data_IF_063212790090
#
_entry.id   IF_063212790090
#
_cell.length_a   1.000
_cell.length_b   1.000
_cell.length_c   1.000
_cell.angle_alpha   90.00
_cell.angle_beta   90.00
_cell.angle_gamma   90.00
#
_symmetry.space_group_name_H-M   'P 1'
#
loop_
_entity.id
_entity.type
_entity.pdbx_description
1 polymer ?
#
# COMPACT_ATOMS: atom_id res chain seq x y z
N UNK A 1 25.78 27.83 2.94
CA UNK A 1 24.54 28.05 2.09
C UNK A 1 24.46 27.37 0.35
N UNK A 2 25.43 28.10 -0.03
CA UNK A 2 25.52 27.09 -1.50
C UNK A 2 25.23 25.85 -1.57
N UNK A 3 26.35 25.03 -0.93
CA UNK A 3 26.11 23.54 -0.78
C UNK A 3 24.46 22.71 -0.80
N UNK A 4 23.76 23.83 0.37
CA UNK A 4 22.67 22.88 1.16
C UNK A 4 21.14 23.36 -0.35
N UNK A 5 21.49 24.09 -0.88
CA UNK A 5 20.51 24.66 -2.05
C UNK A 5 21.10 23.91 -2.94
N UNK A 6 22.16 23.43 -3.54
CA UNK A 6 22.69 22.50 -4.46
C UNK A 6 21.94 21.24 -4.01
N UNK A 7 22.34 20.86 -2.88
CA UNK A 7 21.60 19.18 -2.28
C UNK A 7 20.27 19.23 -2.60
N UNK A 8 19.31 20.19 -2.19
CA UNK A 8 18.05 20.48 -2.03
C UNK A 8 17.57 20.27 -3.68
N UNK A 9 18.29 21.23 -4.60
CA UNK A 9 17.79 21.22 -6.05
C UNK A 9 17.63 19.64 -6.68
N UNK A 10 19.44 18.99 -6.27
CA UNK A 10 19.41 18.06 -6.97
C UNK A 10 18.60 16.51 -6.17
N UNK A 11 17.98 16.59 -4.97
CA UNK A 11 17.35 15.82 -4.45
C UNK A 11 15.92 16.28 -5.03
N UNK A 12 15.31 17.36 -5.48
CA UNK A 12 14.17 18.28 -6.12
C UNK A 12 14.02 16.91 -7.65
N UNK A 13 14.81 16.93 -8.07
CA UNK A 13 15.36 16.48 -10.04
C UNK A 13 15.60 14.98 -9.44
N UNK A 14 16.05 14.37 -9.05
CA UNK A 14 16.27 12.61 -8.71
C UNK A 14 14.54 12.69 -8.11
N UNK A 15 13.89 13.11 -6.96
CA UNK A 15 12.15 12.77 -7.11
C UNK A 15 11.30 13.21 -7.81
N UNK A 16 11.57 14.26 -9.34
CA UNK A 16 10.91 14.02 -10.11
C UNK A 16 11.40 12.93 -11.37
N UNK A 17 12.83 12.68 -11.77
CA UNK A 17 13.13 12.04 -12.32
C UNK A 17 13.01 10.03 -12.16
N UNK A 18 12.99 9.84 -10.83
CA UNK A 18 12.61 8.69 -10.06
C UNK A 18 10.83 8.62 -10.19
N UNK A 19 10.31 9.60 -10.64
CA UNK A 19 9.11 9.12 -10.56
C UNK A 19 8.48 8.63 -12.30
N UNK A 20 9.46 9.80 -13.05
CA UNK A 20 9.58 9.45 -14.72
C UNK A 20 9.71 7.63 -15.22
N UNK A 21 11.15 7.75 -14.39
CA UNK A 21 12.12 7.06 -14.55
C UNK A 21 10.84 4.89 -14.13
N UNK A 22 10.52 5.46 -12.91
CA UNK A 22 9.48 3.92 -12.66
C UNK A 22 8.22 4.01 -13.22
N UNK A 23 7.46 5.34 -14.16
CA UNK A 23 6.35 5.41 -15.25
C UNK A 23 7.06 4.71 -16.14
N UNK A 24 7.98 4.54 -16.75
CA UNK A 24 8.60 3.92 -17.73
C UNK A 24 9.03 2.98 -18.16
N UNK A 25 8.97 2.02 -16.89
CA UNK A 25 8.32 0.51 -16.50
C UNK A 25 7.52 0.11 -16.10
N UNK A 26 6.60 1.16 -15.63
CA UNK A 26 4.88 1.24 -15.96
C UNK A 26 4.36 1.11 -17.41
N UNK A 27 4.97 1.29 -18.35
CA UNK A 27 4.54 1.51 -19.69
C UNK A 27 5.03 0.02 -19.90
N UNK A 28 6.45 -0.17 -20.02
CA UNK A 28 6.43 -1.75 -20.34
C UNK A 28 5.26 -2.91 -19.46
N UNK A 29 4.98 -2.64 -18.81
CA UNK A 29 4.80 -3.43 -17.83
C UNK A 29 3.00 -3.48 -18.56
N UNK A 30 2.66 -2.32 -18.33
CA UNK A 30 1.06 -2.49 -19.23
C UNK A 30 1.27 -2.73 -20.64
N UNK A 31 2.02 -2.31 -21.31
CA UNK A 31 2.35 -2.73 -22.67
C UNK A 31 2.41 -4.08 -23.04
N UNK A 32 2.73 -4.58 -21.77
CA UNK A 32 2.55 -6.21 -22.00
C UNK A 32 1.66 -6.80 -21.76
N UNK A 33 1.08 -6.32 -20.84
CA UNK A 33 -0.21 -7.20 -20.12
C UNK A 33 -1.50 -6.91 -21.19
N UNK A 34 -1.98 -5.66 -22.03
CA UNK A 34 -2.61 -5.26 -22.70
C UNK A 34 -2.68 -4.42 -23.85
N UNK A 35 -2.87 -4.94 -24.88
CA UNK A 35 -2.89 -3.98 -26.16
C UNK A 35 -3.53 -3.15 -26.58
N UNK A 36 -4.76 -2.99 -26.10
CA UNK A 36 -5.73 -2.12 -26.15
C UNK A 36 -5.77 -0.88 -25.07
N UNK A 37 -5.12 -0.88 -24.29
CA UNK A 37 -5.35 -0.02 -23.37
C UNK A 37 -5.18 1.66 -23.52
N UNK A 38 -5.48 2.72 -24.23
CA UNK A 38 -5.00 3.64 -24.61
C UNK A 38 -5.62 4.90 -23.92
N UNK A 39 -5.83 4.23 -22.58
CA UNK A 39 -6.44 6.04 -21.54
C UNK A 39 -5.86 5.21 -19.84
N UNK A 40 -4.15 4.61 -19.98
CA UNK A 40 -4.06 4.22 -18.83
C UNK A 40 -3.24 5.93 -18.23
N UNK A 41 -3.17 5.97 -17.18
CA UNK A 41 -3.03 7.76 -16.04
C UNK A 41 -1.82 7.41 -15.63
N UNK A 42 -0.91 8.11 -15.52
CA UNK A 42 0.87 8.28 -15.32
C UNK A 42 0.98 7.95 -13.94
N UNK A 43 0.03 8.49 -13.05
CA UNK A 43 -0.20 7.81 -12.17
C UNK A 43 -0.18 6.37 -11.39
N UNK A 44 -0.73 5.86 -12.09
CA UNK A 44 -1.03 4.38 -12.52
C UNK A 44 0.49 3.90 -12.89
N UNK A 45 0.86 4.11 -14.64
CA UNK A 45 1.72 3.78 -14.51
C UNK A 45 3.25 3.61 -13.41
N UNK A 46 3.16 4.71 -12.53
CA UNK A 46 4.64 4.57 -11.38
C UNK A 46 4.18 3.43 -10.38
N UNK A 47 2.65 2.97 -10.60
CA UNK A 47 2.25 2.39 -9.51
C UNK A 47 2.43 0.35 -10.43
N UNK A 48 2.65 0.45 -11.61
CA UNK A 48 3.03 -0.22 -12.22
C UNK A 48 4.26 -0.54 -12.14
N UNK A 49 4.92 0.77 -12.40
CA UNK A 49 6.55 0.58 -12.66
C UNK A 49 7.19 0.50 -11.06
N UNK A 50 6.53 0.75 -9.67
CA UNK A 50 6.73 0.15 -8.38
C UNK A 50 6.84 -1.12 -8.63
N UNK A 51 5.80 -2.28 -8.97
CA UNK A 51 5.65 -3.72 -9.17
C UNK A 51 6.88 -3.90 -9.99
N UNK A 52 7.52 -3.37 -11.16
CA UNK A 52 8.15 -3.84 -11.73
C UNK A 52 9.69 -3.54 -10.96
N UNK A 53 10.17 -2.73 -10.57
CA UNK A 53 10.90 -2.53 -9.46
C UNK A 53 11.14 -3.68 -8.37
N UNK A 54 10.19 -4.35 -8.05
CA UNK A 54 9.54 -5.06 -6.73
C UNK A 54 10.41 -6.51 -7.50
N UNK A 55 9.95 -6.73 -8.56
CA UNK A 55 10.30 -7.90 -9.37
C UNK A 55 11.79 -7.91 -9.74
N UNK A 56 12.21 -7.18 -9.73
CA UNK A 56 13.99 -6.62 -10.46
C UNK A 56 15.10 -6.63 -8.70
N UNK A 57 14.42 -6.01 -8.15
CA UNK A 57 14.81 -5.55 -6.97
C UNK A 57 15.09 -7.19 -6.38
N UNK A 58 13.52 -7.97 -6.42
CA UNK A 58 14.06 -9.10 -6.05
C UNK A 58 15.11 -10.46 -6.47
N UNK A 59 14.61 -10.21 -7.58
CA UNK A 59 15.81 -10.98 -8.59
C UNK A 59 17.21 -11.03 -7.92
N UNK A 60 17.80 -9.20 -8.44
CA UNK A 60 18.49 -8.83 -7.71
C UNK A 60 19.47 -9.82 -6.42
N UNK A 61 18.43 -9.51 -5.48
CA UNK A 61 18.39 -10.24 -4.18
C UNK A 61 19.08 -11.73 -4.53
N UNK A 62 18.35 -12.17 -4.85
CA UNK A 62 18.34 -13.72 -5.07
C UNK A 62 19.83 -13.81 -5.79
N UNK A 63 20.53 -13.25 -6.75
CA UNK A 63 21.47 -13.47 -7.91
C UNK A 63 22.62 -13.00 -7.35
N UNK A 64 22.65 -11.52 -7.53
CA UNK A 64 23.51 -10.77 -7.67
C UNK A 64 24.26 -9.65 -6.22
N UNK A 65 23.12 -9.59 -5.61
CA UNK A 65 23.38 -8.44 -4.54
C UNK A 65 22.70 -7.21 -5.27
N UNK A 66 22.54 -5.99 -3.87
CA UNK A 66 22.64 -4.55 -4.69
C UNK A 66 23.80 -3.84 -5.15
N UNK A 67 23.58 -3.25 -6.25
CA UNK A 67 24.68 -2.49 -6.58
C UNK A 67 24.62 -1.17 -6.92
N UNK A 68 24.97 0.34 -6.34
CA UNK A 68 24.30 1.49 -6.52
C UNK A 68 25.04 1.94 -8.44
N UNK A 69 25.93 1.03 -8.95
CA UNK A 69 25.82 1.53 -10.44
C UNK A 69 24.70 0.78 -10.98
N UNK A 70 24.74 -0.19 -10.51
CA UNK A 70 23.57 -1.15 -11.14
C UNK A 70 22.39 -0.36 -11.08
N UNK A 71 21.88 0.61 -9.85
CA UNK A 71 20.60 1.31 -9.54
C UNK A 71 20.62 2.75 -10.64
N UNK A 72 22.03 2.93 -10.82
CA UNK A 72 22.11 4.09 -11.28
C UNK A 72 21.74 3.75 -13.16
N UNK A 73 22.09 2.48 -13.93
CA UNK A 73 21.41 2.16 -14.68
C UNK A 73 20.04 1.69 -15.15
N UNK A 74 19.55 1.38 -14.06
CA UNK A 74 18.67 1.08 -14.18
C UNK A 74 17.65 2.55 -13.91
N UNK A 75 18.15 3.58 -13.23
CA UNK A 75 17.59 4.64 -13.19
C UNK A 75 17.05 5.20 -14.61
N UNK A 76 18.50 5.55 -15.45
CA UNK A 76 18.33 6.01 -16.88
C UNK A 76 17.68 4.90 -17.38
N UNK A 77 17.76 3.86 -17.51
CA UNK A 77 17.28 3.06 -18.99
C UNK A 77 15.68 3.39 -18.20
N UNK A 78 14.97 3.20 -16.95
CA UNK A 78 13.53 3.86 -17.11
C UNK A 78 13.68 5.44 -17.84
N UNK A 79 13.93 6.02 -17.20
CA UNK A 79 13.97 7.41 -18.03
C UNK A 79 14.16 7.66 -19.95
N UNK A 80 15.15 6.63 -20.06
CA UNK A 80 14.62 6.03 -21.57
C UNK A 80 13.80 5.76 -22.00
N UNK A 81 13.53 4.56 -21.28
CA UNK A 81 12.47 3.65 -21.70
C UNK A 81 11.19 4.67 -21.86
N UNK A 82 10.64 5.57 -20.66
CA UNK A 82 9.61 6.62 -20.81
C UNK A 82 9.34 7.41 -22.04
N UNK A 83 10.60 7.79 -22.38
CA UNK A 83 10.86 8.72 -23.60
C UNK A 83 10.72 8.27 -25.08
N UNK A 84 11.23 6.92 -25.20
CA UNK A 84 11.39 6.55 -26.50
C UNK A 84 10.55 5.24 -26.78
N UNK A 85 9.87 5.10 -25.89
CA UNK A 85 8.98 4.04 -26.07
C UNK A 85 7.35 4.41 -26.23
N UNK A 86 7.13 4.52 -27.36
CA UNK A 86 6.15 5.23 -28.11
C UNK A 86 4.43 4.24 -28.29
N UNK A 87 4.03 4.67 -26.80
CA UNK A 87 2.84 3.80 -27.03
C UNK A 87 1.35 4.84 -27.28
N UNK A 88 0.93 5.44 -27.58
CA UNK A 88 -0.52 6.12 -27.79
C UNK A 88 -1.34 5.95 -25.97
N UNK A 89 -0.81 6.64 -24.93
CA UNK A 89 -0.76 6.50 -23.78
C UNK A 89 -1.27 7.88 -23.52
N UNK A 90 -2.62 7.82 -23.10
CA UNK A 90 -3.92 9.52 -22.61
C UNK A 90 -1.97 10.78 -22.08
N UNK A 91 -2.30 11.42 -23.12
CA UNK A 91 -1.29 12.83 -23.39
C UNK A 91 -2.55 14.12 -22.04
N UNK A 92 -1.43 13.52 -20.32
CA UNK A 92 -1.60 14.62 -19.60
C UNK A 92 0.00 15.15 -19.96
N UNK A 93 -0.04 16.40 -20.76
CA UNK A 93 1.40 17.17 -20.26
C UNK A 93 2.42 16.82 -19.41
N UNK A 94 3.61 16.42 -19.48
CA UNK A 94 4.57 16.29 -18.76
C UNK A 94 5.06 17.78 -17.14
N UNK A 95 4.43 18.81 -18.03
CA UNK A 95 4.28 20.04 -17.43
C UNK A 95 3.48 20.11 -16.64
N UNK A 96 2.12 19.19 -16.74
CA UNK A 96 1.27 19.24 -15.77
C UNK A 96 1.52 17.62 -14.46
N UNK A 97 2.43 17.02 -15.05
CA UNK A 97 3.12 16.03 -13.84
C UNK A 97 3.87 16.56 -13.56
N UNK A 98 4.94 17.26 -13.71
CA UNK A 98 5.56 18.23 -12.69
C UNK A 98 5.00 18.82 -11.83
N UNK A 99 4.18 19.62 -12.18
CA UNK A 99 3.44 20.87 -11.68
C UNK A 99 2.44 19.98 -10.38
N UNK A 100 2.23 18.95 -10.46
CA UNK A 100 1.83 18.19 -10.04
C UNK A 100 2.66 17.34 -8.52
N UNK A 101 4.07 17.36 -8.95
CA UNK A 101 4.88 16.54 -8.31
C UNK A 101 5.51 17.94 -7.80
N UNK A 102 5.38 18.86 -7.49
CA UNK A 102 5.92 20.34 -7.30
C UNK A 102 5.60 20.87 -6.52
N UNK A 103 4.10 20.48 -6.42
CA UNK A 103 2.96 21.38 -5.36
C UNK A 103 3.07 20.61 -4.25
N UNK A 104 3.75 19.04 -4.35
CA UNK A 104 3.47 18.11 -2.90
C UNK A 104 5.23 17.91 -2.72
N UNK A 105 5.99 18.48 -3.18
CA UNK A 105 7.69 18.48 -2.74
C UNK A 105 7.82 19.02 -1.68
N UNK A 106 6.98 20.19 -0.95
CA UNK A 106 7.36 20.10 -0.01
C UNK A 106 7.13 19.44 1.20
N UNK A 107 6.26 18.68 1.30
CA UNK A 107 5.83 17.32 2.18
C UNK A 107 6.59 16.45 1.92
N UNK A 108 7.66 16.42 0.88
CA UNK A 108 8.87 15.52 1.67
C UNK A 108 10.08 16.30 2.49
N UNK A 109 10.43 17.28 2.33
CA UNK A 109 11.30 18.48 3.05
C UNK A 109 10.71 18.16 4.72
N UNK A 110 9.03 18.48 4.82
CA UNK A 110 8.88 18.56 6.08
C UNK A 110 8.60 17.35 6.76
N UNK A 111 9.55 16.13 6.54
CA UNK A 111 10.10 14.75 7.17
C UNK A 111 10.76 14.63 8.44
N UNK A 112 9.98 14.34 9.15
CA UNK A 112 10.48 13.16 10.18
C UNK A 112 10.46 11.89 9.55
N UNK A 113 11.10 10.97 9.89
CA UNK A 113 11.33 9.56 9.98
C UNK A 113 10.22 8.97 10.87
N UNK A 114 9.45 7.87 10.74
CA UNK A 114 8.33 6.95 12.06
C UNK A 114 8.95 6.35 12.74
N UNK A 115 8.83 6.48 14.01
CA UNK A 115 9.47 5.91 15.19
C UNK A 115 9.72 4.42 14.83
N UNK A 116 9.41 3.35 14.12
CA UNK A 116 9.36 2.18 13.78
C UNK A 116 10.58 2.10 12.28
N UNK A 117 10.61 3.18 11.64
CA UNK A 117 11.58 3.50 11.08
C UNK A 117 13.20 2.65 11.00
N UNK A 118 13.37 2.98 12.16
CA UNK A 118 14.92 2.84 12.55
C UNK A 118 14.77 1.15 13.53
N UNK A 119 14.00 1.28 13.66
CA UNK A 119 13.70 -0.60 14.56
C UNK A 119 13.78 -1.35 14.21
N UNK A 120 13.21 -1.58 12.46
CA UNK A 120 13.30 -2.60 11.85
C UNK A 120 13.47 -2.20 10.50
N UNK A 121 12.38 -0.94 9.67
CA UNK A 121 12.65 -1.24 8.86
C UNK A 121 13.85 -0.78 7.81
N UNK A 122 14.42 0.09 8.52
CA UNK A 122 15.92 0.83 8.04
C UNK A 122 17.30 -0.34 7.90
N UNK A 123 17.45 -1.30 9.34
CA UNK A 123 18.13 -2.46 9.72
C UNK A 123 17.82 -3.56 8.37
N UNK A 124 16.35 -3.86 8.12
CA UNK A 124 16.03 -4.64 7.10
C UNK A 124 16.51 -4.20 5.61
N UNK A 125 16.17 -2.93 5.56
CA UNK A 125 16.87 -2.09 4.05
C UNK A 125 18.24 -2.61 3.84
N UNK A 126 19.28 -2.60 5.03
CA UNK A 126 20.66 -2.39 5.22
C UNK A 126 20.92 -4.20 4.56
N UNK A 127 20.39 -4.64 5.60
CA UNK A 127 20.60 -6.50 5.33
C UNK A 127 20.01 -6.81 3.84
N UNK A 128 19.19 -6.04 3.50
CA UNK A 128 19.13 -6.61 1.65
C UNK A 128 19.89 -6.13 0.99
N UNK A 129 20.80 -4.66 0.85
CA UNK A 129 21.20 -4.08 0.42
C UNK A 129 23.05 -4.72 0.63
N UNK A 130 23.40 -4.99 1.85
CA UNK A 130 24.34 -5.02 2.06
C UNK A 130 25.22 -6.51 1.92
N UNK A 131 24.00 -7.10 1.70
CA UNK A 131 23.69 -9.12 2.14
C UNK A 131 23.62 -9.74 0.66
N UNK A 132 24.40 -10.72 -0.02
CA UNK A 132 23.91 -11.94 -0.41
C UNK A 132 22.71 -12.14 0.03
N UNK A 133 21.64 -13.07 -0.84
CA UNK A 133 20.53 -13.80 -0.18
C UNK A 133 21.28 -14.28 1.46
N UNK A 134 20.09 -13.84 2.02
CA UNK A 134 20.53 -14.19 3.33
C UNK A 134 19.22 -15.25 3.80
N UNK A 135 19.39 -16.59 3.73
CA UNK A 135 18.74 -17.40 4.63
C UNK A 135 18.33 -17.62 5.79
N UNK A 136 17.60 -17.36 6.61
CA UNK A 136 16.81 -17.91 8.08
C UNK A 136 17.61 -16.48 8.82
N UNK A 137 17.21 -15.49 7.67
CA UNK A 137 17.09 -13.68 8.55
C UNK A 137 16.04 -13.42 9.66
N UNK A 138 15.69 -14.24 10.06
CA UNK A 138 14.28 -14.71 11.25
C UNK A 138 14.98 -15.05 12.35
N UNK A 139 15.85 -15.96 12.22
CA UNK A 139 16.62 -16.54 13.33
C UNK A 139 17.70 -15.49 14.27
N UNK A 140 18.49 -14.32 12.94
CA UNK A 140 18.96 -13.50 13.93
C UNK A 140 18.27 -12.94 14.51
N UNK A 141 17.32 -11.80 14.08
CA UNK A 141 15.69 -11.44 14.47
C UNK A 141 14.30 -11.62 14.02
N UNK A 142 13.41 -12.09 14.92
CA UNK A 142 12.35 -12.15 14.59
C UNK A 142 11.74 -10.61 13.48
N UNK A 143 12.46 -9.92 13.69
CA UNK A 143 11.91 -8.16 13.08
C UNK A 143 12.21 -8.14 11.50
N UNK A 144 13.11 -8.99 11.26
CA UNK A 144 13.79 -9.49 10.08
C UNK A 144 12.17 -9.90 9.10
N UNK A 145 11.82 -11.06 9.67
CA UNK A 145 10.82 -11.32 9.18
C UNK A 145 9.64 -10.65 8.97
N UNK A 146 9.22 -9.45 9.37
CA UNK A 146 8.84 -8.52 9.02
C UNK A 146 8.75 -7.09 8.19
N UNK A 147 9.79 -7.51 7.71
CA UNK A 147 10.55 -6.42 6.34
C UNK A 147 9.47 -6.25 5.20
N UNK A 148 8.85 -5.58 5.28
CA UNK A 148 8.18 -5.19 3.60
C UNK A 148 9.31 -5.55 2.85
N UNK A 149 8.34 -6.67 1.66
CA UNK A 149 9.10 -6.47 0.15
C UNK A 149 9.19 -5.47 -0.35
N UNK A 150 8.29 -4.12 0.65
CA UNK A 150 8.74 -2.70 -0.38
C UNK A 150 10.11 -2.46 -0.31
N UNK A 151 11.13 -2.89 0.40
CA UNK A 151 12.57 -2.51 0.78
C UNK A 151 13.35 -2.92 -0.43
N UNK A 152 12.91 -4.23 -0.83
CA UNK A 152 13.66 -4.54 -2.28
C UNK A 152 13.09 -3.50 -3.59
N UNK A 153 12.23 -2.64 -3.58
CA UNK A 153 12.07 -1.00 -4.47
C UNK A 153 12.87 0.00 -3.99
N UNK A 154 13.14 0.03 -2.71
CA UNK A 154 13.57 0.57 -2.13
C UNK A 154 15.55 0.86 -2.06
N UNK A 155 15.95 -0.77 -1.71
CA UNK A 155 17.27 -1.33 -1.99
C UNK A 155 17.90 -0.48 -3.74
N UNK A 156 16.74 -0.03 -4.62
CA UNK A 156 17.13 0.57 -5.70
C UNK A 156 17.11 2.07 -6.00
N UNK A 157 16.78 2.86 -5.00
CA UNK A 157 17.14 3.74 -4.24
C UNK A 157 18.68 4.79 -4.08
N UNK A 158 19.15 3.45 -3.52
CA UNK A 158 20.32 3.63 -2.87
C UNK A 158 21.27 4.06 -3.84
N UNK A 159 21.80 5.60 -3.70
CA UNK A 159 22.56 6.09 -5.43
C UNK A 159 24.01 6.15 -4.23
N UNK A 160 25.29 6.08 -5.35
CA UNK A 160 26.48 6.83 -4.53
C UNK A 160 26.51 8.35 -3.62
N UNK A 161 26.26 9.06 -4.52
CA UNK A 161 26.10 10.51 -3.90
C UNK A 161 25.35 11.04 -2.92
N UNK A 162 24.09 10.13 -2.33
CA UNK A 162 23.11 10.33 -1.86
C UNK A 162 22.85 9.21 -0.64
N UNK A 163 23.53 8.21 -0.76
CA UNK A 163 23.48 6.75 0.14
C UNK A 163 21.86 6.23 0.48
N UNK A 164 21.56 6.23 1.32
CA UNK A 164 20.28 6.06 1.94
C UNK A 164 19.51 7.55 2.15
N UNK A 165 19.59 8.60 1.84
CA UNK A 165 18.70 9.12 2.05
C UNK A 165 17.50 9.57 0.43
N UNK A 166 17.51 9.02 -0.70
CA UNK A 166 16.62 8.99 -1.41
C UNK A 166 15.33 7.86 -1.01
N UNK A 167 15.74 6.79 0.37
CA UNK A 167 14.78 5.48 0.21
C UNK A 167 13.02 5.99 0.52
N UNK A 168 13.14 7.12 0.95
CA UNK A 168 11.56 7.44 1.16
C UNK A 168 10.89 7.96 0.32
N UNK A 169 11.79 8.24 -1.21
CA UNK A 169 10.83 8.72 -2.52
C UNK A 169 9.74 7.65 -3.13
N UNK A 170 10.01 6.55 -2.98
CA UNK A 170 8.85 5.87 -3.63
C UNK A 170 7.97 5.44 -2.52
N UNK A 171 7.64 5.74 -1.31
CA UNK A 171 6.73 5.63 -0.26
C UNK A 171 5.85 7.25 -0.61
N UNK A 172 6.64 8.22 -0.99
CA UNK A 172 6.24 9.22 -1.57
C UNK A 172 5.49 9.37 -2.87
N UNK A 173 6.47 8.59 -3.57
CA UNK A 173 5.53 8.53 -5.11
C UNK A 173 4.24 7.43 -5.33
N UNK A 174 3.91 6.69 -3.93
CA UNK A 174 2.57 5.83 -4.51
C UNK A 174 1.97 6.69 -3.35
N UNK A 175 2.33 8.05 -2.39
CA UNK A 175 1.03 8.65 -1.82
C UNK A 175 0.81 9.57 -3.21
N UNK A 176 1.69 10.26 -3.64
CA UNK A 176 1.02 11.00 -5.02
C UNK A 176 0.41 10.70 -5.81
N UNK A 177 0.80 9.24 -6.16
CA UNK A 177 0.14 8.55 -7.17
C UNK A 177 -1.66 8.34 -6.93
N UNK A 178 -1.84 8.05 -5.62
CA UNK A 178 -2.57 8.28 -5.23
C UNK A 178 -3.78 9.19 -5.46
N UNK A 179 -3.35 10.12 -4.38
CA UNK A 179 -3.78 11.40 -4.61
C UNK A 179 -4.53 11.66 -6.57
N UNK A 180 -3.10 12.13 -7.18
CA UNK A 180 -3.10 12.02 -8.59
C UNK A 180 -4.38 11.14 -9.24
N UNK A 181 -4.49 9.59 -8.74
CA UNK A 181 -5.30 9.03 -9.58
C UNK A 181 -6.61 9.66 -9.35
N UNK A 182 -7.69 9.93 -8.36
CA UNK A 182 -7.98 10.34 -7.71
C UNK A 182 -8.42 11.43 -8.13
N UNK A 183 -7.38 12.86 -8.06
CA UNK A 183 -7.77 13.83 -8.79
C UNK A 183 -8.60 13.75 -10.23
N UNK A 184 -7.42 12.93 -11.02
CA UNK A 184 -8.04 13.19 -12.67
C UNK A 184 -9.16 11.90 -13.02
N UNK A 185 -9.89 11.07 -11.77
CA UNK A 185 -10.91 10.28 -12.02
C UNK A 185 -12.25 11.29 -11.68
N UNK A 186 -11.89 12.30 -10.52
CA UNK A 186 -12.39 13.40 -10.01
C UNK A 186 -13.09 14.40 -11.22
N UNK A 187 -12.03 14.97 -11.78
CA UNK A 187 -11.69 15.48 -13.23
C UNK A 187 -12.01 15.30 -14.28
N UNK A 188 -12.98 13.88 -15.12
CA UNK A 188 -13.48 13.19 -15.70
C UNK A 188 -14.48 13.86 -15.97
N UNK A 189 -14.55 13.87 -17.47
CA UNK A 189 -16.37 14.87 -17.67
C UNK A 189 -17.48 13.35 -17.62
N UNK A 190 -17.15 12.19 -18.58
CA UNK A 190 -17.69 10.84 -18.67
C UNK A 190 -18.11 10.17 -16.92
N UNK A 191 -17.49 10.45 -15.37
CA UNK A 191 -17.83 9.54 -14.72
C UNK A 191 -19.01 10.16 -13.77
N UNK A 192 -19.38 9.06 -13.28
CA UNK A 192 -20.90 9.69 -12.56
C UNK A 192 -20.80 10.23 -11.63
N UNK A 193 -21.89 10.98 -11.06
CA UNK A 193 -21.70 11.82 -9.55
C UNK A 193 -21.59 11.22 -8.27
N UNK A 194 -21.46 10.32 -8.50
CA UNK A 194 -21.19 9.62 -7.20
C UNK A 194 -19.89 9.04 -7.65
N UNK A 195 -19.17 8.76 -8.29
CA UNK A 195 -17.80 8.02 -8.61
C UNK A 195 -16.97 9.85 -8.43
N UNK A 196 -17.45 10.91 -8.98
CA UNK A 196 -16.87 11.80 -8.65
C UNK A 196 -16.89 12.28 -6.86
N UNK A 197 -18.04 12.54 -6.35
CA UNK A 197 -18.17 12.45 -5.07
C UNK A 197 -17.05 11.87 -4.38
N UNK A 198 -17.21 10.76 -4.61
CA UNK A 198 -16.11 9.72 -3.62
C UNK A 198 -15.18 10.16 -4.45
N UNK A 199 -14.24 10.16 -5.44
CA UNK A 199 -12.93 10.65 -5.67
C UNK A 199 -12.51 11.93 -4.93
N UNK A 200 -13.56 12.71 -4.95
CA UNK A 200 -13.41 14.62 -4.03
C UNK A 200 -13.34 13.77 -2.33
N UNK A 201 -14.01 13.24 -1.97
CA UNK A 201 -14.23 13.00 -0.44
C UNK A 201 -12.55 12.22 -0.20
N UNK A 202 -12.41 10.95 -1.07
CA UNK A 202 -11.05 10.70 -0.96
C UNK A 202 -10.16 11.74 -0.92
N UNK A 203 -10.07 12.45 -2.02
CA UNK A 203 -9.07 12.95 -2.01
C UNK A 203 -8.41 14.33 -1.16
N UNK A 204 -10.27 14.75 -0.61
CA UNK A 204 -9.57 15.88 0.73
C UNK A 204 -9.49 14.86 1.63
N UNK A 205 -10.00 14.03 2.20
CA UNK A 205 -9.86 13.10 2.90
C UNK A 205 -7.70 12.98 2.95
N UNK A 206 -7.20 12.43 1.97
CA UNK A 206 -5.80 12.41 2.23
C UNK A 206 -4.97 13.31 2.49
N UNK A 207 -5.07 14.64 1.83
CA UNK A 207 -4.55 15.77 1.55
C UNK A 207 -5.00 16.54 3.31
N UNK A 208 -5.87 16.28 3.62
CA UNK A 208 -5.75 16.75 5.34
C UNK A 208 -5.17 16.10 5.81
N UNK A 209 -5.45 14.34 5.84
CA UNK A 209 -4.81 13.71 7.25
C UNK A 209 -3.56 13.45 7.01
N UNK A 210 -2.49 13.60 6.09
CA UNK A 210 -1.34 13.45 5.12
C UNK A 210 -0.26 14.09 4.88
N UNK A 211 -0.11 15.06 6.27
CA UNK A 211 0.67 16.43 5.65
C UNK A 211 1.83 16.17 5.86
N UNK A 212 2.27 15.13 6.89
CA UNK A 212 4.14 15.08 6.96
C UNK A 212 4.55 13.19 6.59
N UNK A 213 5.81 13.24 5.57
CA UNK A 213 6.31 11.69 5.96
C UNK A 213 5.79 10.76 7.00
N UNK A 214 6.23 11.12 8.05
CA UNK A 214 5.44 10.33 9.16
C UNK A 214 4.44 9.46 9.05
N UNK A 215 2.91 10.45 9.02
CA UNK A 215 1.45 10.07 8.63
C UNK A 215 1.71 9.24 7.65
N UNK A 216 2.28 8.93 6.47
CA UNK A 216 2.07 8.27 5.38
C UNK A 216 3.38 6.95 5.16
N UNK A 217 3.75 6.54 6.07
CA UNK A 217 5.24 5.47 6.37
C UNK A 217 4.42 4.22 5.90
N UNK A 218 5.49 3.26 5.64
CA UNK A 218 5.12 2.02 5.38
C UNK A 218 3.84 1.30 5.70
N UNK A 219 3.24 1.88 6.94
CA UNK A 219 1.77 1.07 6.89
C UNK A 219 0.65 1.32 6.06
N UNK A 220 1.15 2.81 5.93
CA UNK A 220 -0.46 3.55 5.01
C UNK A 220 -0.37 3.18 3.33
N UNK A 221 0.92 3.11 3.19
CA UNK A 221 1.17 3.00 1.35
C UNK A 221 -0.04 1.55 0.83
N UNK A 222 0.29 0.77 1.85
CA UNK A 222 -0.70 -0.68 1.55
C UNK A 222 -2.11 -0.19 1.18
N UNK A 223 -2.78 0.54 2.05
CA UNK A 223 -4.20 1.17 2.31
C UNK A 223 -5.03 2.03 1.05
N UNK A 224 -3.90 3.08 0.96
CA UNK A 224 -3.81 3.49 -0.25
C UNK A 224 -4.28 3.05 -1.64
N UNK A 225 -3.50 1.89 -1.89
CA UNK A 225 -3.70 0.84 -2.48
C UNK A 225 -4.78 0.81 -2.49
N UNK A 226 -5.27 0.01 -1.21
CA UNK A 226 -6.66 -0.35 -1.17
C UNK A 226 -7.88 0.62 -1.78
N UNK A 227 -7.56 1.84 -1.47
CA UNK A 227 -8.90 2.82 -1.92
C UNK A 227 -8.72 3.19 -3.35
N UNK A 228 -7.44 3.31 -3.80
CA UNK A 228 -7.53 2.68 -5.50
C UNK A 228 -7.95 1.12 -5.88
N UNK A 229 -8.04 0.66 -5.44
CA UNK A 229 -8.36 -0.75 -5.55
C UNK A 229 -9.85 -0.89 -5.88
N UNK A 230 -10.60 -0.60 -4.33
CA UNK A 230 -11.99 -0.08 -3.99
C UNK A 230 -12.91 0.34 -5.33
N UNK A 231 -12.11 1.54 -5.75
CA UNK A 231 -12.31 2.68 -7.14
C UNK A 231 -12.35 1.37 -8.21
N UNK A 232 -11.61 1.03 -8.40
CA UNK A 232 -11.62 0.00 -9.77
C UNK A 232 -12.61 -1.12 -9.71
N UNK A 233 -12.93 -1.95 -8.17
CA UNK A 233 -13.96 -2.69 -8.23
C UNK A 233 -15.44 -2.44 -8.20
N UNK A 234 -15.34 -1.39 -7.50
CA UNK A 234 -16.81 -0.64 -7.68
C UNK A 234 -16.87 -0.09 -8.77
N UNK A 235 -16.41 1.32 -8.74
CA UNK A 235 -16.85 2.48 -10.13
C UNK A 235 -16.41 1.63 -11.87
N UNK A 236 -15.63 0.90 -11.99
CA UNK A 236 -14.74 0.06 -13.39
C UNK A 236 -15.40 -0.67 -12.98
N UNK A 237 -16.68 -1.44 -12.86
CA UNK A 237 -16.42 -3.07 -13.05
C UNK A 237 -16.69 -3.74 -13.69
N UNK A 238 -17.47 -2.65 -14.46
CA UNK A 238 -17.59 -2.83 -16.04
C UNK A 238 -16.26 -3.27 -17.31
N UNK A 239 -15.20 -2.91 -16.75
CA UNK A 239 -13.91 -3.14 -17.83
C UNK A 239 -13.00 -3.97 -17.24
N UNK A 240 -13.20 -5.52 -18.07
CA UNK A 240 -12.21 -6.23 -17.35
C UNK A 240 -11.06 -6.54 -17.40
N UNK A 241 -9.93 -5.31 -18.06
CA UNK A 241 -8.45 -4.96 -17.62
C UNK A 241 -9.19 -4.01 -16.12
N UNK A 242 -9.59 -3.58 -16.13
CA UNK A 242 -9.46 -3.07 -14.13
C UNK A 242 -9.77 -3.41 -13.33
N UNK A 243 -10.24 -4.92 -13.35
CA UNK A 243 -10.33 -5.73 -12.45
C UNK A 243 -9.18 -6.84 -12.45
N UNK A 244 -8.59 -6.85 -13.39
CA UNK A 244 -7.26 -7.81 -13.54
C UNK A 244 -6.15 -6.63 -13.02
N UNK A 245 -6.36 -5.16 -13.03
CA UNK A 245 -5.64 -4.41 -12.52
C UNK A 245 -5.16 -4.71 -11.08
N UNK A 246 -6.50 -4.45 -10.47
CA UNK A 246 -7.04 -4.07 -9.20
C UNK A 246 -7.00 -5.49 -8.50
N UNK A 247 -6.84 -6.84 -8.74
CA UNK A 247 -5.81 -7.96 -8.55
C UNK A 247 -4.54 -7.93 -8.26
N UNK A 248 -3.61 -7.56 -9.38
CA UNK A 248 -2.44 -7.37 -9.19
C UNK A 248 -1.95 -6.11 -8.31
N UNK A 249 -3.06 -4.98 -8.27
CA UNK A 249 -2.17 -4.44 -6.98
C UNK A 249 -3.07 -4.71 -5.76
N UNK A 250 -3.86 -5.49 -5.91
CA UNK A 250 -4.23 -5.97 -4.23
C UNK A 250 -2.85 -7.12 -3.94
N UNK A 251 -2.52 -7.71 -4.46
CA UNK A 251 -1.53 -8.84 -4.01
C UNK A 251 0.05 -8.02 -4.11
N UNK A 252 0.16 -7.13 -4.84
CA UNK A 252 1.41 -5.82 -4.35
C UNK A 252 0.64 -5.38 -3.32
N UNK A 253 -0.63 -4.60 -2.84
CA UNK A 253 -0.70 -4.21 -1.49
C UNK A 253 -0.26 -5.36 -0.38
N UNK A 254 -0.20 -6.43 -0.78
CA UNK A 254 0.18 -7.86 0.31
C UNK A 254 1.53 -7.66 0.34
N UNK A 255 1.92 -7.85 -0.59
CA UNK A 255 3.72 -7.50 -0.60
C UNK A 255 4.45 -7.01 0.09
N UNK A 256 3.69 -5.40 -0.18
CA UNK A 256 4.25 -4.10 0.59
C UNK A 256 3.84 -4.63 2.38
N UNK A 257 2.50 -4.92 2.70
CA UNK A 257 1.95 -5.43 4.06
C UNK A 257 0.69 -5.95 4.16
N UNK A 258 1.73 -7.50 4.63
CA UNK A 258 0.75 -8.58 4.45
C UNK A 258 -0.63 -8.69 5.33
N UNK A 259 -0.57 -7.78 6.27
CA UNK A 259 -2.29 -7.20 6.82
C UNK A 259 -3.38 -6.96 5.60
N UNK A 260 -3.12 -6.02 4.86
CA UNK A 260 -4.27 -6.14 3.50
C UNK A 260 -4.81 -7.05 2.99
N UNK A 261 -4.42 -8.27 3.87
CA UNK A 261 -5.47 -9.76 3.48
C UNK A 261 -6.75 -9.50 4.05
N UNK A 262 -6.86 -8.41 5.41
CA UNK A 262 -7.90 -7.98 5.56
C UNK A 262 -9.18 -7.23 5.14
N UNK A 263 -8.66 -6.62 3.96
CA UNK A 263 -9.36 -6.13 3.29
C UNK A 263 -10.17 -7.42 2.33
N UNK A 264 -9.68 -8.61 1.67
CA UNK A 264 -10.58 -9.47 0.81
C UNK A 264 -11.64 -9.80 1.12
N UNK A 265 -12.82 -9.57 2.29
CA UNK A 265 -14.18 -9.71 2.07
C UNK A 265 -15.09 -8.60 0.94
N UNK A 266 -14.32 -7.25 1.05
CA UNK A 266 -14.40 -5.93 0.04
C UNK A 266 -14.00 -6.80 -1.28
N UNK A 267 -13.25 -8.02 -1.84
CA UNK A 267 -12.84 -8.35 -3.20
C UNK A 267 -14.11 -9.52 -3.42
N UNK A 268 -15.04 -9.86 -2.54
CA UNK A 268 -16.11 -10.57 -2.34
C UNK A 268 -17.07 -9.94 -3.89
N UNK A 269 -17.10 -8.65 -3.94
CA UNK A 269 -17.60 -7.55 -4.90
C UNK A 269 -17.06 -8.23 -6.39
N UNK A 270 -16.30 -8.79 -6.69
CA UNK A 270 -16.20 -9.57 -7.82
C UNK A 270 -16.84 -10.66 -8.18
N UNK A 271 -17.39 -11.31 -7.21
CA UNK A 271 -18.20 -12.65 -7.77
C UNK A 271 -19.51 -11.75 -8.19
N UNK A 272 -19.73 -10.60 -7.55
CA UNK A 272 -21.17 -9.71 -7.98
C UNK A 272 -21.29 -9.91 -9.60
N UNK A 273 -20.06 -9.83 -10.36
CA UNK A 273 -19.91 -9.17 -11.54
C UNK A 273 -20.30 -10.94 -12.39
N UNK A 274 -21.67 -10.69 -12.91
CA UNK A 274 -21.83 -11.95 -13.68
C UNK A 274 -20.84 -13.00 -14.74
N UNK A 275 -19.36 -12.71 -14.61
CA UNK A 275 -18.86 -12.92 -15.79
C UNK A 275 -17.65 -13.02 -15.21
N UNK A 276 -17.52 -13.41 -13.86
CA UNK A 276 -16.19 -14.07 -13.60
C UNK A 276 -15.84 -15.85 -14.59
N UNK A 277 -16.36 -16.44 -14.14
CA UNK A 277 -16.34 -17.35 -15.11
C UNK A 277 -16.17 -17.06 -16.61
N UNK A 278 -16.66 -16.08 -17.04
CA UNK A 278 -16.43 -15.84 -19.09
C UNK A 278 -15.30 -14.55 -18.56
N UNK A 279 -14.77 -14.23 -17.51
CA UNK A 279 -13.80 -13.80 -17.06
C UNK A 279 -12.19 -14.17 -17.15
N UNK A 280 -12.70 -15.89 -17.03
CA UNK A 280 -11.37 -16.69 -16.85
C UNK A 280 -10.46 -17.16 -18.35
N UNK A 281 -11.94 -17.10 -19.56
CA UNK A 281 -11.28 -17.80 -20.65
C UNK A 281 -10.51 -16.89 -22.03
N UNK A 282 -10.02 -15.85 -21.39
CA UNK A 282 -9.73 -14.58 -22.38
C UNK A 282 -8.22 -14.65 -22.56
N UNK A 283 -7.12 -14.20 -24.05
CA UNK A 283 -5.57 -14.44 -23.52
C UNK A 283 -4.80 -13.42 -23.39
N UNK A 284 -5.56 -12.30 -23.39
CA UNK A 284 -5.37 -11.46 -22.38
C UNK A 284 -4.59 -11.37 -20.81
N UNK A 285 -5.26 -12.36 -20.09
CA UNK A 285 -6.03 -12.65 -19.05
C UNK A 285 -4.43 -14.14 -18.47
N UNK A 286 -3.85 -14.62 -19.69
CA UNK A 286 -2.80 -15.42 -19.28
C UNK A 286 -1.43 -14.35 -19.11
N UNK A 287 -1.22 -13.37 -19.29
CA UNK A 287 -0.31 -12.37 -18.75
C UNK A 287 -0.80 -11.57 -17.33
N UNK A 288 -2.03 -11.33 -17.16
CA UNK A 288 -2.04 -11.03 -15.82
C UNK A 288 -1.92 -12.18 -15.01
N UNK A 289 -2.45 -13.49 -15.07
CA UNK A 289 -2.34 -14.55 -14.25
C UNK A 289 -0.71 -14.85 -13.97
N UNK A 290 0.11 -14.99 -15.05
CA UNK A 290 1.50 -14.71 -15.03
C UNK A 290 2.17 -13.98 -14.45
N UNK A 291 1.94 -12.58 -14.16
CA UNK A 291 2.15 -11.50 -13.25
C UNK A 291 1.71 -11.83 -11.64
N UNK A 292 0.68 -12.29 -11.22
CA UNK A 292 -0.11 -12.74 -10.50
C UNK A 292 0.91 -13.70 -9.89
N UNK A 293 1.24 -14.63 -10.67
CA UNK A 293 1.94 -15.99 -10.33
C UNK A 293 2.97 -15.38 -9.98
N UNK A 294 4.30 -14.78 -10.69
CA UNK A 294 5.43 -14.31 -10.31
C UNK A 294 5.02 -13.34 -9.18
N UNK A 295 4.24 -12.53 -8.57
CA UNK A 295 3.87 -11.42 -7.70
C UNK A 295 3.49 -12.68 -6.34
N UNK A 296 3.18 -13.49 -6.41
CA UNK A 296 3.13 -14.73 -5.43
C UNK A 296 3.86 -15.02 -5.29
N UNK A 297 4.98 -15.94 -6.17
CA UNK A 297 6.39 -16.17 -6.06
C UNK A 297 7.30 -15.65 -4.94
N UNK A 298 7.29 -14.43 -5.64
CA UNK A 298 8.03 -13.58 -5.02
C UNK A 298 7.21 -13.39 -2.89
N UNK A 299 6.60 -13.57 -3.05
CA UNK A 299 5.82 -13.09 -1.60
C UNK A 299 6.11 -14.38 -0.60
N UNK A 300 6.16 -15.52 -1.50
CA UNK A 300 6.12 -17.26 -0.89
C UNK A 300 7.60 -17.40 -0.81
N UNK A 301 8.08 -16.99 -1.76
CA UNK A 301 9.83 -17.40 -1.52
C UNK A 301 10.60 -16.64 -0.70
N UNK A 302 10.15 -15.77 -0.69
CA UNK A 302 10.78 -14.43 0.55
C UNK A 302 10.35 -14.62 1.63
N UNK A 303 9.01 -15.25 1.99
CA UNK A 303 8.34 -15.64 3.81
C UNK A 303 9.47 -17.15 3.91
N UNK A 304 9.66 -17.95 3.14
CA UNK A 304 9.67 -18.98 3.53
C UNK A 304 12.00 -19.09 3.65
N UNK A 305 12.51 -17.71 2.69
CA UNK A 305 13.98 -18.32 2.89
C UNK A 305 13.92 -17.30 4.21
N UNK A 306 13.28 -16.20 4.32
CA UNK A 306 13.57 -15.83 5.69
C UNK A 306 13.18 -16.17 6.88
N UNK A 307 12.13 -17.27 7.08
CA UNK A 307 11.71 -18.10 8.39
C UNK A 307 11.07 -19.44 8.80
N UNK A 308 11.38 -19.86 7.16
CA UNK A 308 10.76 -21.58 6.93
C UNK A 308 9.53 -21.54 6.92
N UNK A 309 8.47 -20.81 6.95
CA UNK A 309 7.01 -20.19 6.18
C UNK A 309 6.78 -20.02 5.06
N UNK A 310 5.57 -20.96 4.40
CA UNK A 310 4.90 -20.64 3.21
C UNK A 310 4.73 -18.93 3.51
N UNK A 311 3.81 -19.12 4.43
CA UNK A 311 3.35 -17.35 4.53
C UNK A 311 3.25 -17.23 5.82
N UNK A 312 4.54 -16.43 6.20
CA UNK A 312 3.73 -15.57 8.17
C UNK A 312 2.81 -14.84 7.47
N UNK A 313 1.78 -14.22 8.45
CA UNK A 313 1.92 -14.91 10.16
C UNK A 313 1.24 -16.05 10.15
N UNK A 314 0.79 -17.07 9.22
CA UNK A 314 0.22 -17.98 9.35
C UNK A 314 0.99 -18.91 9.65
N UNK A 315 1.20 -19.63 11.47
CA UNK A 315 1.86 -20.26 12.24
C UNK A 315 1.69 -22.13 11.42
N UNK A 316 0.98 -22.19 11.14
CA UNK A 316 0.35 -23.73 10.49
C UNK A 316 1.16 -23.94 8.95
N UNK A 317 1.65 -22.63 8.69
CA UNK A 317 2.42 -23.14 7.32
C UNK A 317 3.96 -22.66 7.45
N UNK A 318 4.44 -22.73 8.54
CA UNK A 318 5.73 -22.41 9.12
C UNK A 318 6.16 -23.96 9.41
N UNK A 319 7.66 -24.44 9.09
CA UNK A 319 8.08 -25.45 9.39
C UNK A 319 9.01 -25.27 11.10
N UNK A 320 9.12 -26.51 11.44
CA UNK A 320 10.42 -26.64 12.82
C UNK A 320 11.27 -26.07 11.96
N UNK A 321 12.15 -25.75 13.61
CA UNK A 321 14.16 -26.08 13.43
C UNK A 321 14.02 -27.43 12.97
N UNK A 322 13.53 -28.27 13.75
CA UNK A 322 13.72 -29.96 13.68
C UNK A 322 13.25 -30.44 11.74
N UNK A 323 12.60 -29.70 11.14
CA UNK A 323 12.33 -29.80 9.81
C UNK A 323 13.24 -29.27 9.03
N UNK A 324 13.39 -27.70 9.08
CA UNK A 324 14.30 -27.10 8.87
C UNK A 324 15.32 -26.56 9.55
N UNK A 325 16.56 -26.11 9.23
CA UNK A 325 17.33 -25.74 9.92
C UNK A 325 17.31 -24.06 10.77
N UNK A 326 16.79 -23.27 10.01
CA UNK A 326 16.16 -22.12 9.51
C UNK A 326 15.41 -21.61 9.87
N UNK A 327 14.02 -22.36 10.38
CA UNK A 327 12.65 -22.33 10.72
C UNK A 327 12.44 -21.65 11.97
N UNK A 328 11.78 -20.76 12.32
CA UNK A 328 11.41 -19.77 12.92
C UNK A 328 9.73 -20.06 13.94
N UNK A 329 9.52 -21.04 13.47
CA UNK A 329 8.19 -21.65 14.34
C UNK A 329 7.35 -20.67 15.38
N UNK A 330 8.52 -21.66 16.54
CA UNK A 330 7.75 -21.70 17.57
C UNK A 330 8.09 -20.02 18.12
N UNK A 331 9.48 -19.42 18.28
CA UNK A 331 10.02 -17.68 18.75
C UNK A 331 8.44 -16.90 17.49
N UNK A 332 8.38 -17.30 16.14
CA UNK A 332 6.84 -16.46 15.69
C UNK A 332 5.68 -16.76 15.85
N UNK A 333 5.29 -18.03 16.71
CA UNK A 333 4.40 -18.05 17.79
C UNK A 333 4.01 -17.07 18.38
N UNK A 334 5.13 -17.30 19.29
CA UNK A 334 5.38 -16.46 20.77
C UNK A 334 5.36 -14.73 20.50
N UNK A 335 5.76 -14.16 19.12
CA UNK A 335 6.08 -12.90 19.08
C UNK A 335 4.51 -12.73 17.99
N UNK A 336 4.15 -13.44 17.65
CA UNK A 336 2.23 -13.02 16.92
C UNK A 336 1.52 -12.77 18.20
N UNK A 337 1.36 -13.38 19.32
CA UNK A 337 0.73 -13.11 20.56
C UNK A 337 1.18 -11.78 21.24
N UNK A 338 2.53 -11.40 21.28
CA UNK A 338 3.28 -10.26 21.67
C UNK A 338 2.79 -8.87 20.77
N UNK A 339 2.59 -9.05 19.44
CA UNK A 339 1.96 -8.47 18.42
C UNK A 339 0.27 -7.94 18.45
N UNK A 340 -0.40 -8.99 18.55
CA UNK A 340 -1.85 -8.61 19.13
C UNK A 340 -1.72 -7.83 20.51
N UNK A 341 -1.21 -8.73 21.30
CA UNK A 341 -1.18 -7.85 22.73
C UNK A 341 -1.11 -6.31 22.43
N UNK A 342 -0.20 -5.79 22.03
CA UNK A 342 0.92 -4.74 21.79
C UNK A 342 -0.53 -3.88 20.83
N UNK A 343 -1.36 -4.28 20.19
CA UNK A 343 -2.19 -4.20 19.40
C UNK A 343 -3.37 -3.46 19.90
N UNK A 344 -3.80 -4.26 21.02
CA UNK A 344 -4.88 -4.73 21.67
C UNK A 344 -4.38 -3.64 22.86
N UNK A 345 -3.78 -2.67 23.36
CA UNK A 345 -3.53 -1.77 24.73
C UNK A 345 -2.97 -2.89 25.57
N UNK A 346 -2.15 -3.94 25.35
CA UNK A 346 -1.87 -4.68 26.95
C UNK A 346 -0.39 -3.93 27.70
N UNK A 347 -0.02 -3.17 26.92
CA UNK A 347 1.32 -2.92 27.28
C UNK A 347 1.08 -1.56 27.99
N UNK A 348 -0.04 -0.92 27.36
CA UNK A 348 -0.36 0.73 27.69
C UNK A 348 -1.43 0.42 29.30
N UNK A 349 -2.46 -0.26 29.45
CA UNK A 349 -3.41 -0.35 30.54
C UNK A 349 -2.55 0.35 31.60
N UNK A 350 -1.74 0.45 32.21
CA UNK A 350 -1.73 1.62 33.32
C UNK A 350 -1.59 2.93 33.05
N UNK A 351 -1.61 3.46 31.33
CA UNK A 351 -3.02 4.58 31.07
C UNK A 351 -4.43 4.54 31.30
N UNK A 352 -5.14 3.50 31.16
CA UNK A 352 -6.36 3.44 30.89
C UNK A 352 -6.86 3.38 32.72
N UNK A 353 -8.20 4.24 32.28
CA UNK A 353 -8.73 3.89 33.69
C UNK A 353 -9.38 2.28 34.23
N UNK A 354 -8.93 0.73 33.78
CA UNK A 354 -9.54 0.11 33.24
C UNK A 354 -8.78 -0.54 34.49
N UNK A 355 -8.82 -1.84 35.70
CA UNK A 355 -8.05 -2.54 36.29
C UNK A 355 -7.25 -3.32 35.32
N UNK A 356 -5.37 -3.35 35.48
CA UNK A 356 -4.79 -3.86 35.21
C UNK A 356 -4.98 -5.34 34.94
N UNK A 357 -4.82 -6.29 34.10
CA UNK A 357 -5.14 -8.00 33.58
C UNK A 357 -3.50 -7.97 34.16
N UNK A 358 -2.64 -8.52 34.38
CA UNK A 358 -1.71 -9.19 34.84
C UNK A 358 -1.20 -10.41 33.66
N UNK A 359 -1.93 -11.15 33.69
CA UNK A 359 -1.97 -12.63 32.62
C UNK A 359 -2.45 -11.99 31.08
N UNK A 360 -1.61 -11.95 30.27
CA UNK A 360 -1.71 -12.25 28.81
C UNK A 360 -3.07 -12.69 27.80
N UNK A 361 -2.99 -13.88 28.30
CA UNK A 361 -3.84 -14.88 28.21
C UNK A 361 -4.87 -14.67 28.24
N UNK A 362 -5.61 -13.99 30.00
CA UNK A 362 -6.51 -13.95 30.05
C UNK A 362 -7.51 -12.57 29.55
N UNK A 363 -6.27 -11.57 29.35
CA UNK A 363 -5.95 -10.29 28.62
C UNK A 363 -6.80 -9.89 27.35
N UNK A 364 -6.19 -10.78 26.41
CA UNK A 364 -6.77 -11.71 24.98
C UNK A 364 -8.07 -12.12 25.07
N UNK A 365 -8.20 -13.04 26.07
CA UNK A 365 -9.77 -13.68 25.95
C UNK A 365 -11.21 -12.68 26.31
N UNK A 366 -12.34 -13.13 25.57
CA UNK A 366 -13.53 -12.84 26.03
C UNK A 366 -13.94 -11.48 26.16
N UNK A 367 -12.71 -10.39 24.95
CA UNK A 367 -12.70 -8.96 24.97
C UNK A 367 -12.48 -8.06 25.90
N UNK A 368 -11.62 -8.87 26.92
CA UNK A 368 -11.69 -8.02 28.01
C UNK A 368 -10.22 -6.37 27.56
N UNK A 369 -9.72 -6.98 26.49
CA UNK A 369 -8.97 -5.82 26.49
C UNK A 369 -9.93 -4.81 25.38
N UNK A 370 -11.14 -4.81 25.31
CA UNK A 370 -11.91 -4.20 24.15
C UNK A 370 -11.95 -2.65 24.88
N UNK A 371 -12.29 -2.58 26.20
CA UNK A 371 -12.22 -1.57 27.26
C UNK A 371 -11.67 -0.48 27.60
N UNK A 372 -10.21 -1.15 27.25
CA UNK A 372 -8.63 -0.58 27.52
C UNK A 372 -8.45 -0.09 26.20
N UNK A 373 -8.34 -0.88 25.48
CA UNK A 373 -8.48 -0.32 23.17
C UNK A 373 -9.07 1.23 23.07
N UNK A 374 -10.70 0.38 23.60
CA UNK A 374 -11.15 2.22 23.47
C UNK A 374 -10.89 2.90 24.44
N UNK A 375 -10.49 3.20 25.49
CA UNK A 375 -9.90 4.34 26.37
C UNK A 375 -8.57 4.78 25.45
N UNK A 376 -7.57 3.81 25.07
CA UNK A 376 -6.59 4.05 24.71
C UNK A 376 -6.21 4.76 23.39
N UNK A 377 -6.70 3.83 22.39
CA UNK A 377 -6.47 3.79 20.87
C UNK A 377 -8.02 4.29 20.41
N UNK A 378 -9.11 3.73 20.68
CA UNK A 378 -10.08 4.72 19.55
C UNK A 378 -10.38 6.30 20.32
N UNK A 379 -10.38 6.72 20.82
CA UNK A 379 -10.89 7.84 21.24
C UNK A 379 -9.03 8.74 21.06
N UNK A 380 -8.12 8.66 20.92
CA UNK A 380 -6.74 9.20 20.83
C UNK A 380 -6.83 9.25 19.08
N UNK A 381 -6.84 8.04 18.50
CA UNK A 381 -6.41 7.53 17.14
C UNK A 381 -7.47 7.43 15.93
N UNK A 382 -8.64 6.72 16.34
CA UNK A 382 -9.49 6.67 15.02
C UNK A 382 -10.90 7.77 15.56
N UNK A 383 -11.44 8.15 16.48
CA UNK A 383 -12.34 9.18 16.65
C UNK A 383 -11.53 10.63 15.92
N UNK A 384 -10.70 10.98 16.12
CA UNK A 384 -9.73 12.12 15.52
C UNK A 384 -10.14 11.80 13.95
N UNK A 385 -10.08 10.89 13.27
CA UNK A 385 -10.05 10.14 12.03
C UNK A 385 -11.99 10.37 11.64
N UNK A 386 -12.61 10.11 12.78
CA UNK A 386 -14.06 9.89 12.27
C UNK A 386 -14.41 11.44 12.54
N UNK A 387 -13.89 12.07 13.58
CA UNK A 387 -14.06 13.67 13.34
C UNK A 387 -14.20 14.34 11.91
N UNK A 388 -12.87 14.21 11.08
CA UNK A 388 -12.41 14.57 10.07
C UNK A 388 -13.26 13.87 8.95
N UNK A 389 -13.80 12.89 9.05
CA UNK A 389 -14.73 12.33 8.09
C UNK A 389 -16.24 13.12 8.06
N UNK A 390 -16.10 13.55 9.21
CA UNK A 390 -17.95 14.01 9.65
C UNK A 390 -17.64 15.23 9.42
N UNK A 391 -16.87 16.04 9.60
CA UNK A 391 -16.42 17.49 8.84
C UNK A 391 -16.69 17.73 7.42
N UNK A 392 -15.85 16.80 6.67
CA UNK A 392 -16.15 16.10 5.44
C UNK A 392 -17.05 16.50 4.94
N UNK A 393 -18.42 15.39 5.34
CA UNK A 393 -19.05 15.36 4.81
C UNK A 393 -20.14 16.55 5.57
N UNK A 394 -20.14 17.15 6.36
CA UNK A 394 -20.70 18.83 6.44
C UNK A 394 -20.33 19.47 5.29
N UNK A 395 -19.04 19.69 5.51
CA UNK A 395 -18.21 21.03 4.16
C UNK A 395 -19.47 20.13 3.03
N UNK A 396 -18.96 18.87 2.51
CA UNK A 396 -20.24 18.51 1.77
C UNK A 396 -21.42 18.54 1.48
N UNK A 397 -22.30 18.43 2.67
CA UNK A 397 -23.29 18.95 2.66
C UNK A 397 -23.74 20.38 2.21
N UNK A 398 -23.12 20.82 2.64
CA UNK A 398 -23.43 22.50 2.37
C UNK A 398 -22.84 22.61 0.64
N UNK A 399 -22.13 22.33 -0.12
CA UNK A 399 -21.67 22.38 -0.73
C UNK A 399 -22.70 21.60 -1.93
N UNK A 400 -23.33 20.15 -1.68
CA UNK A 400 -24.47 19.52 -2.48
C UNK A 400 -26.02 20.33 -2.49
N UNK A 401 -26.78 20.48 -0.77
CA UNK A 401 -27.98 21.44 -0.64
C UNK A 401 -28.26 22.25 -2.19
N UNK A 402 -26.85 23.04 -2.41
CA UNK A 402 -27.36 23.88 -3.49
C UNK A 402 -27.80 22.95 -5.17
N UNK A 403 -27.67 21.81 -5.23
CA UNK A 403 -27.89 20.93 -6.01
C UNK A 403 -28.68 19.90 -5.87
N UNK A 404 -29.98 20.17 -6.03
CA UNK A 404 -30.86 18.91 -5.40
C UNK A 404 -31.17 17.91 -5.82
N UNK A 405 -30.01 17.16 -6.52
CA UNK A 405 -30.37 15.44 -7.07
C UNK A 405 -29.08 14.63 -6.10
N UNK A 406 -30.17 14.40 -4.98
CA UNK A 406 -29.50 13.08 -4.21
C UNK A 406 -29.13 12.34 -4.78
N UNK A 407 -28.11 11.49 -4.52
CA UNK A 407 -27.51 10.31 -5.07
C UNK A 407 -28.35 9.48 -4.45
N UNK A 408 -28.68 8.38 -6.03
CA UNK A 408 -29.61 7.15 -5.47
C UNK A 408 -28.93 6.14 -6.28
N UNK A 409 -28.50 5.32 -5.06
CA UNK A 409 -27.89 3.40 -4.95
C UNK A 409 -28.82 2.97 -5.29
N UNK A 410 -28.16 1.77 -5.82
CA UNK A 410 -29.23 0.27 -6.43
C UNK A 410 -29.14 -0.19 -4.42
N UNK A 411 -30.52 -0.74 -3.46
CA UNK A 411 -30.37 -0.97 -2.55
C UNK A 411 -29.56 -2.02 -2.13
N UNK A 412 -29.76 -3.08 -3.15
CA UNK A 412 -28.82 -4.34 -2.85
C UNK A 412 -27.15 -4.40 -2.77
N UNK A 413 -27.08 -3.55 -4.33
CA UNK A 413 -25.84 -2.93 -3.94
C UNK A 413 -25.05 -2.07 -2.66
N UNK A 414 -26.04 -0.97 -2.67
CA UNK A 414 -25.48 -0.57 -1.43
C UNK A 414 -25.41 -1.33 0.28
N UNK A 415 -26.52 -2.45 0.44
CA UNK A 415 -26.64 -3.17 1.63
C UNK A 415 -24.99 -4.51 1.21
N UNK A 416 -24.68 -4.74 0.41
CA UNK A 416 -23.81 -5.63 0.08
C UNK A 416 -22.29 -5.14 0.79
N UNK A 417 -22.64 -3.83 0.38
CA UNK A 417 -20.75 -3.35 0.31
C UNK A 417 -20.80 -2.77 1.57
N UNK A 418 -21.93 -2.20 2.22
CA UNK A 418 -21.80 -2.13 3.76
C UNK A 418 -21.87 -3.50 4.77
N UNK A 419 -21.81 -4.56 4.23
CA UNK A 419 -21.75 -6.17 5.01
C UNK A 419 -20.43 -6.32 4.49
N UNK A 420 -20.24 -5.91 3.56
CA UNK A 420 -18.37 -6.40 3.52
C UNK A 420 -17.41 -5.83 3.65
N UNK A 421 -17.56 -4.42 3.90
CA UNK A 421 -16.69 -3.14 4.40
C UNK A 421 -16.93 -3.41 6.06
N UNK A 422 -18.06 -3.78 6.92
CA UNK A 422 -18.58 -3.77 8.06
C UNK A 422 -17.51 -4.95 8.21
N UNK A 423 -17.96 -6.22 7.77
CA UNK A 423 -16.94 -7.58 7.79
C UNK A 423 -15.47 -7.47 7.66
N UNK A 424 -15.11 -6.42 6.96
CA UNK A 424 -13.61 -6.55 6.76
C UNK A 424 -13.44 -5.12 7.92
N UNK A 425 -14.03 -4.62 8.48
CA UNK A 425 -13.77 -3.86 9.79
C UNK A 425 -13.69 -4.94 10.61
N UNK A 426 -14.40 -5.56 11.11
CA UNK A 426 -15.04 -6.18 11.76
C UNK A 426 -13.07 -7.63 12.40
N UNK A 427 -12.93 -7.81 11.09
CA UNK A 427 -11.58 -8.77 10.72
C UNK A 427 -10.20 -7.80 11.40
N UNK A 428 -10.69 -6.58 11.02
CA UNK A 428 -9.20 -5.65 11.45
C UNK A 428 -9.28 -5.45 13.12
N UNK A 429 -10.66 -5.31 13.74
CA UNK A 429 -10.59 -5.42 14.95
C UNK A 429 -10.63 -6.62 15.93
N UNK A 430 -10.49 -7.50 15.90
CA UNK A 430 -10.69 -8.69 15.94
C UNK A 430 -8.46 -9.54 15.82
N UNK A 431 -8.17 -9.00 14.55
CA UNK A 431 -6.32 -9.14 14.50
C UNK A 431 -5.75 -8.27 15.32
N UNK A 432 -5.72 -7.30 14.52
CA UNK A 432 -4.74 -6.12 15.25
C UNK A 432 -5.44 -4.83 14.36
N UNK A 433 -6.38 -3.81 16.07
CA UNK A 433 -7.32 -3.14 15.64
C UNK A 433 -6.08 -1.71 15.43
N UNK A 434 -5.13 -1.43 14.98
CA UNK A 434 -4.58 -0.56 14.94
C UNK A 434 -4.92 0.45 13.72
N UNK A 435 -5.13 1.85 13.88
CA UNK A 435 -5.78 2.52 12.78
C UNK A 435 -5.23 2.69 11.30
N UNK A 436 -4.02 2.43 11.32
CA UNK A 436 -3.00 2.41 10.20
C UNK A 436 -3.05 0.98 9.18
N UNK A 437 -3.83 -0.20 9.64
CA UNK A 437 -4.19 -1.01 8.86
C UNK A 437 -5.68 -1.40 8.65
N UNK A 438 -6.30 -0.56 9.21
CA UNK A 438 -7.98 -0.56 8.68
C UNK A 438 -8.66 0.67 8.02
N UNK A 439 -7.98 1.62 8.02
CA UNK A 439 -8.84 2.99 7.67
C UNK A 439 -9.05 2.62 6.15
N UNK A 440 -8.45 2.09 5.14
CA UNK A 440 -9.52 2.14 4.17
C UNK A 440 -10.66 1.42 4.07
N UNK A 441 -10.78 0.38 4.81
CA UNK A 441 -12.22 -0.26 5.19
C UNK A 441 -13.27 0.58 5.57
N UNK A 442 -12.80 1.21 6.50
CA UNK A 442 -13.47 2.48 7.48
C UNK A 442 -13.90 3.54 6.55
N UNK A 443 -13.15 4.16 6.09
CA UNK A 443 -13.60 5.21 5.06
C UNK A 443 -14.52 4.61 3.92
N UNK A 444 -14.38 3.59 3.17
CA UNK A 444 -15.37 3.19 2.47
C UNK A 444 -16.67 2.99 3.34
N UNK A 445 -16.71 1.76 4.36
CA UNK A 445 -17.91 1.74 5.13
C UNK A 445 -18.31 3.36 5.90
N UNK A 446 -17.75 3.98 6.46
CA UNK A 446 -17.97 5.61 6.39
C UNK A 446 -18.82 7.01 5.25
N UNK A 447 -17.92 6.25 4.06
CA UNK A 447 -18.15 6.85 2.77
C UNK A 447 -20.13 6.53 2.19
N UNK A 448 -20.70 5.16 2.27
CA UNK A 448 -21.91 4.48 2.18
C UNK A 448 -22.92 4.62 3.08
N UNK A 449 -22.25 4.42 4.25
CA UNK A 449 -23.26 4.79 5.44
C UNK A 449 -23.96 6.07 5.34
#
# INVERSE_FOLDING_TARGET
>A
MTKIILDLILFYLFYLFFFISSSGYGKILISFLSTQSKNVNYFELNLFGNIFYLIIGYCLYLTSSFNPIFNIILFFLGIGIYFFFEKNLNIISLKKIIFYLSLFFSALLISKLHEDFLTYHFPGLQEIFLNKLTVGSGNISLRFVHVSLFSYIQALYIFPFFEYKLINIPVFHIFISTVGYFFLNFKKLNTSKIEKFFCFFILTFLIIKFTRLNEYGYDYIAQFLLLIIFHKLFFLKKKRCEIFKSIVLFIFSISIKKISLLFSPLFLLLFWSKNIFELIKSSFQKKYLFLIFLLLMIIFSNSFIRSGCIFYPINYTCLSKVQIDWGVKEELKKHSVEIESWAKGFYHQKISKYKNIKNQKKYLSNWHWFKVWIDIHFFYKVFEFLLIIISLYFAMYFIISKNKKIISFKTKELLSILALSLTSIFFWLDTVPQFRFGFASIIIFSFFY
#
